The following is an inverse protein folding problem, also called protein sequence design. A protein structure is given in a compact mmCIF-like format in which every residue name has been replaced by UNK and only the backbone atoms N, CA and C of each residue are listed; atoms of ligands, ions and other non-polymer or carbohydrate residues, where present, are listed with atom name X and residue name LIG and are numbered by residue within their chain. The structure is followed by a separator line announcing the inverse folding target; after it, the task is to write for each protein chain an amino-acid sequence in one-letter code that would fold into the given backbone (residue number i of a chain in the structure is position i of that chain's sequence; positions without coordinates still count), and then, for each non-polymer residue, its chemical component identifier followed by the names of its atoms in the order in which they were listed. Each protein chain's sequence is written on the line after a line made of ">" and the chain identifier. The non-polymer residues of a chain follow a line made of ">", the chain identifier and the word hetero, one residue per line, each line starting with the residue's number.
data_IF_914390118772
#
_entry.id   IF_914390118772
#
_cell.length_a   1.000
_cell.length_b   1.000
_cell.length_c   1.000
_cell.angle_alpha   90.00
_cell.angle_beta   90.00
_cell.angle_gamma   90.00
#
_symmetry.space_group_name_H-M   'P 1'
#
loop_
_entity.id
_entity.type
_entity.pdbx_description
1 polymer ?
#
# COMPACT_ATOMS: atom_id res chain seq x y z
N UNK A 1 -32.65 9.12 2.90
CA UNK A 1 -32.12 7.73 1.81
C UNK A 1 -30.54 8.04 1.32
N UNK A 2 -30.92 9.47 0.74
CA UNK A 2 -29.56 10.05 -0.56
C UNK A 2 -28.70 10.02 0.55
N UNK A 3 -28.82 10.69 1.30
CA UNK A 3 -26.96 11.29 2.55
C UNK A 3 -26.43 9.83 2.68
N UNK A 4 -27.18 9.24 3.26
CA UNK A 4 -26.81 7.54 3.38
C UNK A 4 -26.36 7.07 2.15
N UNK A 5 -27.03 6.82 1.31
CA UNK A 5 -25.97 6.10 0.12
C UNK A 5 -24.96 6.87 -0.31
N UNK A 6 -24.81 8.27 -0.28
CA UNK A 6 -23.82 9.05 -0.59
C UNK A 6 -22.45 8.87 0.19
N UNK A 7 -23.27 8.76 1.42
CA UNK A 7 -21.97 8.57 2.28
C UNK A 7 -21.17 6.55 2.53
N UNK A 8 -21.98 6.22 2.40
CA UNK A 8 -21.58 4.56 2.14
C UNK A 8 -20.72 4.75 0.82
N UNK A 9 -21.29 5.00 -0.60
CA UNK A 9 -20.45 5.59 -1.39
C UNK A 9 -18.73 6.05 -1.43
N UNK A 10 -18.92 7.30 -0.79
CA UNK A 10 -17.53 7.92 0.05
C UNK A 10 -17.09 7.07 0.71
N UNK A 11 -17.31 6.11 1.92
CA UNK A 11 -16.72 5.36 2.35
C UNK A 11 -16.16 4.08 1.40
N UNK A 12 -16.91 3.20 0.63
CA UNK A 12 -16.55 2.41 -0.40
C UNK A 12 -14.98 2.81 -1.47
N UNK A 13 -15.27 4.00 -2.07
CA UNK A 13 -14.30 5.19 -2.77
C UNK A 13 -12.72 4.86 -1.64
N UNK A 14 -13.03 5.52 -0.76
CA UNK A 14 -11.84 5.41 -0.01
C UNK A 14 -10.91 4.16 0.49
N UNK A 15 -12.32 2.97 0.75
CA UNK A 15 -11.43 1.35 1.48
C UNK A 15 -11.20 1.31 -0.30
N UNK A 16 -11.42 1.98 -1.46
CA UNK A 16 -10.73 1.03 -2.70
C UNK A 16 -9.30 1.86 -3.33
N UNK A 17 -9.10 3.17 -2.73
CA UNK A 17 -7.94 3.53 -1.96
C UNK A 17 -6.93 2.81 -1.29
N UNK A 18 -7.22 2.61 -0.29
CA UNK A 18 -6.41 2.39 0.81
C UNK A 18 -6.01 0.73 0.81
N UNK A 19 -7.00 0.05 0.60
CA UNK A 19 -6.78 -1.53 0.59
C UNK A 19 -5.58 -1.72 -0.83
N UNK A 20 -6.40 -1.29 -2.20
CA UNK A 20 -5.31 -1.58 -3.45
C UNK A 20 -3.93 -1.18 -2.93
N UNK A 21 -4.06 0.20 -2.43
CA UNK A 21 -2.58 0.45 -2.12
C UNK A 21 -1.83 -0.53 -0.73
N UNK A 22 -2.29 -1.22 -0.24
CA UNK A 22 -2.08 -2.03 1.01
C UNK A 22 -1.32 -3.19 -0.29
N UNK A 23 -2.19 -3.64 -0.69
CA UNK A 23 -2.05 -4.63 -1.26
C UNK A 23 -1.07 -4.78 -2.18
N UNK A 24 -1.15 -3.69 -2.87
CA UNK A 24 0.10 -3.07 -4.23
C UNK A 24 1.44 -3.02 -3.06
N UNK A 25 1.54 -2.72 -2.26
CA UNK A 25 2.79 -2.13 -1.06
C UNK A 25 3.20 -3.91 -0.56
N UNK A 26 2.33 -4.68 -0.58
CA UNK A 26 2.98 -6.07 -0.12
C UNK A 26 3.35 -6.91 -0.89
N UNK A 27 2.99 -6.79 -2.30
CA UNK A 27 3.19 -7.54 -3.64
C UNK A 27 4.76 -6.56 -3.82
N UNK A 28 4.99 -5.54 -3.68
CA UNK A 28 6.88 -5.22 -3.92
C UNK A 28 7.21 -5.46 -2.67
N UNK A 29 7.07 -5.14 -1.60
CA UNK A 29 7.92 -6.11 -0.95
C UNK A 29 8.03 -7.09 -0.84
N UNK A 30 7.27 -8.51 -1.50
CA UNK A 30 7.98 -9.49 -1.98
C UNK A 30 8.61 -9.63 -3.01
N UNK A 31 8.31 -8.78 -4.16
CA UNK A 31 9.23 -8.48 -5.16
C UNK A 31 10.27 -8.05 -4.58
N UNK A 32 10.84 -7.14 -3.69
CA UNK A 32 11.94 -6.40 -2.99
C UNK A 32 13.02 -8.05 -2.01
N UNK A 33 11.93 -8.52 -1.54
CA UNK A 33 12.60 -10.03 -0.84
C UNK A 33 13.39 -10.74 -1.82
N UNK A 34 12.92 -11.17 -3.01
CA UNK A 34 13.78 -12.01 -3.74
C UNK A 34 14.55 -11.60 -4.44
N UNK A 35 14.68 -9.86 -4.79
CA UNK A 35 15.46 -9.30 -5.09
C UNK A 35 16.96 -9.11 -4.41
N UNK A 36 16.62 -8.82 -2.90
CA UNK A 36 17.12 -9.13 -1.35
C UNK A 36 18.70 -10.25 -1.88
N UNK A 37 18.20 -11.07 -2.34
CA UNK A 37 19.31 -12.15 -2.57
C UNK A 37 20.52 -12.02 -3.37
N UNK A 38 20.54 -10.96 -4.13
CA UNK A 38 21.31 -10.38 -4.73
C UNK A 38 21.65 -9.17 -4.79
N UNK A 39 21.12 -8.71 -3.62
CA UNK A 39 21.91 -7.69 -3.40
C UNK A 39 23.41 -8.06 -2.40
N UNK A 40 24.15 -6.93 -3.09
CA UNK A 40 25.79 -6.98 -2.22
C UNK A 40 25.18 -6.51 -0.51
N UNK A 41 26.04 -7.43 0.48
CA UNK A 41 26.04 -6.82 1.90
C UNK A 41 26.47 -5.87 2.06
N UNK A 42 25.99 -4.55 2.40
CA UNK A 42 26.20 -3.39 2.78
C UNK A 42 25.78 -2.22 1.99
N UNK A 43 24.87 -2.38 1.01
CA UNK A 43 24.15 -0.94 0.50
C UNK A 43 22.98 -1.47 1.25
N UNK A 44 21.86 -0.67 1.62
CA UNK A 44 20.84 -0.42 2.06
C UNK A 44 20.18 0.78 0.98
N UNK A 45 18.98 -0.24 0.65
CA UNK A 45 17.99 0.63 -0.64
C UNK A 45 17.57 2.10 0.13
N UNK A 46 17.89 3.42 -0.52
CA UNK A 46 17.42 4.29 0.56
C UNK A 46 15.73 4.07 0.59
N UNK A 47 15.07 4.68 1.67
CA UNK A 47 13.78 4.71 2.05
C UNK A 47 12.92 5.43 0.83
N UNK A 48 12.40 4.61 -0.04
CA UNK A 48 11.07 5.06 -0.63
C UNK A 48 10.52 6.73 -0.82
N UNK A 49 10.77 7.35 -1.11
CA UNK A 49 10.02 8.94 -0.90
C UNK A 49 8.79 8.87 -1.07
N UNK A 50 8.09 10.00 -0.52
CA UNK A 50 6.14 9.82 -0.64
C UNK A 50 6.20 10.43 -1.42
N UNK A 51 6.77 10.98 -2.14
CA UNK A 51 6.25 12.15 -3.89
C UNK A 51 7.00 10.46 -5.20
N UNK A 52 7.36 10.13 -4.21
CA UNK A 52 7.85 8.38 -5.74
C UNK A 52 6.96 7.58 -5.52
N UNK A 53 5.88 7.57 -4.42
CA UNK A 53 4.25 6.82 -4.20
C UNK A 53 3.51 7.22 -5.09
N UNK A 54 3.24 9.08 -5.81
CA UNK A 54 2.43 9.43 -6.30
C UNK A 54 2.57 8.22 -7.48
N UNK A 55 3.81 8.16 -8.05
CA UNK A 55 3.78 7.66 -9.90
C UNK A 55 4.69 6.09 -9.71
N UNK A 56 3.59 5.46 -9.25
CA UNK A 56 4.43 3.83 -9.82
C UNK A 56 5.78 3.95 -10.62
N UNK A 57 5.45 4.01 -11.96
CA UNK A 57 6.80 4.41 -12.56
C UNK A 57 8.25 5.01 -12.14
N UNK A 58 8.33 5.02 -11.27
CA UNK A 58 9.42 6.35 -10.73
C UNK A 58 10.21 5.47 -9.93
N UNK A 59 9.49 4.26 -9.48
CA UNK A 59 10.25 3.29 -8.23
C UNK A 59 11.21 2.43 -9.47
N UNK A 60 10.97 2.09 -10.68
CA UNK A 60 12.02 1.55 -11.79
C UNK A 60 12.98 2.53 -11.40
N UNK A 61 12.85 3.44 -11.90
CA UNK A 61 14.22 4.20 -12.52
C UNK A 61 14.91 4.87 -11.69
N UNK A 62 14.57 4.76 -10.02
CA UNK A 62 15.92 4.25 -8.86
C UNK A 62 16.00 2.72 -8.46
N UNK A 63 15.20 1.80 -8.96
CA UNK A 63 15.61 0.76 -8.82
C UNK A 63 16.79 0.18 -9.86
N UNK A 64 16.44 0.60 -11.06
CA UNK A 64 18.01 0.77 -12.58
C UNK A 64 18.94 1.30 -11.91
N UNK A 65 18.68 2.66 -11.36
CA UNK A 65 19.78 3.29 -10.58
C UNK A 65 20.74 3.07 -9.41
N UNK A 66 19.96 2.25 -8.53
CA UNK A 66 20.91 1.78 -7.12
C UNK A 66 21.24 -0.04 -7.14
N UNK A 67 20.76 -0.51 -8.14
CA UNK A 67 21.18 -1.70 -8.16
C UNK A 67 22.10 -1.88 -9.54
N UNK A 68 22.71 -2.30 -8.98
CA UNK A 68 24.69 -2.67 -10.23
C UNK A 68 24.10 -3.31 -11.26
N UNK A 69 24.25 -3.07 -12.50
CA UNK A 69 23.87 -4.26 -13.44
C UNK A 69 24.00 -5.60 -13.35
N UNK A 70 25.42 -5.47 -12.75
CA UNK A 70 25.76 -7.31 -12.26
C UNK A 70 24.72 -7.59 -11.72
N UNK A 71 24.02 -7.20 -10.62
CA UNK A 71 23.11 -7.62 -9.92
C UNK A 71 21.52 -8.11 -10.48
N UNK A 72 21.02 -7.09 -11.42
CA UNK A 72 20.00 -7.12 -12.55
C UNK A 72 20.41 -8.56 -13.17
N UNK A 73 21.48 -8.55 -13.94
CA UNK A 73 22.44 -9.61 -15.05
C UNK A 73 21.79 -11.26 -13.75
N UNK A 74 22.76 -11.18 -12.37
CA UNK A 74 22.57 -12.12 -11.90
C UNK A 74 21.12 -12.67 -11.78
N UNK A 75 20.37 -11.68 -11.35
CA UNK A 75 18.55 -11.87 -11.23
C UNK A 75 18.08 -12.55 -12.77
N UNK A 76 18.41 -11.92 -13.83
CA UNK A 76 17.66 -12.18 -14.86
C UNK A 76 18.54 -13.93 -15.44
N UNK A 77 19.22 -14.10 -14.87
CA UNK A 77 20.65 -15.59 -15.20
C UNK A 77 19.26 -16.53 -14.43
N UNK A 78 19.20 -16.12 -13.53
CA UNK A 78 18.05 -17.03 -12.60
C UNK A 78 16.70 -16.68 -13.12
N UNK A 79 16.48 -17.98 -14.26
CA UNK A 79 15.01 -17.30 -14.65
C UNK A 79 13.67 -17.55 -13.23
N UNK A 80 13.90 -18.54 -12.78
CA UNK A 80 12.84 -18.76 -11.50
C UNK A 80 12.29 -17.51 -10.60
N UNK A 81 13.74 -17.14 -9.76
CA UNK A 81 13.83 -15.99 -9.31
C UNK A 81 13.48 -14.43 -9.67
N UNK A 82 14.04 -14.62 -11.08
CA UNK A 82 13.37 -13.57 -12.15
C UNK A 82 11.92 -13.36 -12.28
N UNK A 83 11.42 -14.55 -12.91
CA UNK A 83 10.16 -15.00 -12.74
C UNK A 83 9.01 -14.33 -11.59
N UNK A 84 9.42 -14.38 -10.70
CA UNK A 84 8.75 -14.28 -9.14
C UNK A 84 9.13 -12.86 -8.51
N UNK A 85 10.26 -12.72 -9.14
CA UNK A 85 10.36 -11.00 -8.93
C UNK A 85 9.40 -10.35 -9.81
N UNK A 86 9.27 -10.45 -11.04
CA UNK A 86 8.54 -9.94 -12.04
C UNK A 86 6.82 -10.20 -11.89
N UNK A 87 6.56 -10.85 -11.55
CA UNK A 87 4.88 -11.76 -11.30
C UNK A 87 4.54 -10.62 -10.04
N UNK A 88 5.34 -10.33 -8.76
CA UNK A 88 4.79 -9.89 -7.69
C UNK A 88 4.92 -8.02 -8.21
N UNK A 89 6.18 -7.92 -8.65
CA UNK A 89 6.50 -6.38 -8.88
C UNK A 89 5.10 -6.05 -9.92
N UNK A 90 4.54 -6.48 -11.26
CA UNK A 90 3.61 -6.40 -11.75
C UNK A 90 2.02 -6.64 -11.21
N UNK A 91 1.74 -7.61 -10.06
CA UNK A 91 1.01 -7.37 -9.34
C UNK A 91 1.09 -6.05 -8.21
N UNK A 92 1.60 -5.61 -7.74
CA UNK A 92 2.14 -4.36 -6.99
C UNK A 92 1.76 -3.17 -8.03
N UNK A 93 2.53 -3.30 -9.51
CA UNK A 93 1.95 -2.14 -10.45
C UNK A 93 0.66 -1.99 -10.24
N UNK A 94 -0.07 -3.10 -10.92
CA UNK A 94 -2.10 -3.04 -10.87
C UNK A 94 -2.49 -2.49 -10.02
N UNK A 95 -2.11 -3.24 -8.70
CA UNK A 95 -2.93 -2.62 -7.56
C UNK A 95 -2.91 -1.38 -7.20
N UNK A 96 -1.35 -0.54 -7.58
CA UNK A 96 -1.55 0.99 -7.23
C UNK A 96 -2.25 1.90 -8.18
N UNK A 97 -2.17 1.31 -9.55
CA UNK A 97 -2.94 1.78 -10.25
C UNK A 97 -5.00 1.82 -10.17
N UNK A 98 -5.11 0.64 -9.25
CA UNK A 98 -6.15 0.08 -8.58
C UNK A 98 -6.84 1.49 -7.17
N UNK A 99 -5.41 1.26 -6.87
CA UNK A 99 -5.52 2.37 -5.52
C UNK A 99 -6.10 3.95 -6.18
N UNK A 100 -5.06 4.33 -7.47
CA UNK A 100 -5.13 5.65 -7.92
C UNK A 100 -6.52 6.06 -8.38
N UNK A 101 -7.25 4.82 -8.65
CA UNK A 101 -8.29 4.88 -9.68
C UNK A 101 -9.45 5.01 -8.37
N UNK A 102 -8.98 4.69 -7.06
CA UNK A 102 -9.90 4.27 -5.64
C UNK A 102 -9.52 6.17 -5.21
N UNK A 103 -8.86 6.54 -4.94
CA UNK A 103 -8.49 8.17 -4.73
C UNK A 103 -8.92 8.90 -5.46
N UNK A 104 -8.90 8.79 -6.86
CA UNK A 104 -10.13 9.56 -7.77
C UNK A 104 -11.46 9.51 -7.75
N UNK A 105 -11.85 8.51 -7.59
CA UNK A 105 -13.00 8.18 -7.00
C UNK A 105 -13.26 8.91 -5.83
N UNK A 106 -12.73 9.07 -4.65
CA UNK A 106 -12.67 8.91 -3.28
C UNK A 106 -12.96 10.63 -3.38
N UNK A 107 -12.48 11.39 -4.18
CA UNK A 107 -12.04 12.81 -4.55
C UNK A 107 -13.94 13.00 -4.64
N UNK A 108 -14.13 12.56 -5.83
CA UNK A 108 -15.34 12.45 -6.23
C UNK A 108 -16.47 12.27 -5.52
N UNK A 109 -16.47 11.33 -5.28
CA UNK A 109 -17.51 11.05 -3.75
C UNK A 109 -17.39 11.87 -2.77
N UNK A 110 -16.62 12.15 -2.20
CA UNK A 110 -16.43 13.43 -1.50
C UNK A 110 -17.11 14.66 -2.01
N UNK A 111 -16.97 15.24 -3.07
CA UNK A 111 -17.30 16.13 -3.44
C UNK A 111 -18.76 16.06 -3.76
N UNK A 112 -19.24 14.76 -4.22
CA UNK A 112 -21.12 14.32 -4.34
C UNK A 112 -21.66 14.83 -2.95
N UNK A 113 -21.08 14.23 -2.10
CA UNK A 113 -21.49 14.22 -0.69
C UNK A 113 -21.59 15.34 -0.31
N UNK A 114 -20.38 16.58 -0.47
CA UNK A 114 -20.65 17.78 0.13
C UNK A 114 -21.38 18.49 0.07
N UNK A 115 -21.04 18.69 -1.29
CA UNK A 115 -21.53 20.08 -2.53
C UNK A 115 -23.20 19.17 -3.04
N UNK A 116 -23.25 18.67 -3.43
CA UNK A 116 -24.85 17.90 -4.34
C UNK A 116 -25.64 17.49 -3.18
N UNK A 117 -25.09 16.48 -2.29
CA UNK A 117 -26.36 15.92 -1.29
C UNK A 117 -26.32 17.14 -0.02
N UNK A 118 -25.06 17.52 0.63
CA UNK A 118 -25.38 18.89 1.52
C UNK A 118 -25.30 20.08 1.13
N UNK A 119 -25.32 20.55 0.47
CA UNK A 119 -25.47 22.01 0.08
C UNK A 119 -24.45 22.68 0.11
N UNK A 120 -23.14 22.14 0.56
CA UNK A 120 -22.40 23.49 1.55
C UNK A 120 -21.54 24.30 0.53
N UNK A 121 -22.08 24.67 -0.57
CA UNK A 121 -21.75 25.75 -1.76
C UNK A 121 -19.89 25.68 -1.36
N UNK A 122 -19.66 27.02 -1.71
CA UNK A 122 -17.82 27.51 -1.21
C UNK A 122 -17.07 26.95 0.15
N UNK A 123 -18.24 26.21 1.12
CA UNK A 123 -17.43 25.51 2.31
C UNK A 123 -17.32 24.13 2.24
N UNK A 124 -18.28 23.63 0.79
CA UNK A 124 -18.04 21.73 0.85
C UNK A 124 -16.87 22.15 -0.04
N UNK A 125 -16.14 23.12 -1.22
CA UNK A 125 -15.08 22.98 -1.54
C UNK A 125 -13.77 22.62 -0.71
N UNK A 126 -13.83 23.83 0.06
CA UNK A 126 -12.99 23.66 1.05
C UNK A 126 -12.62 22.60 1.82
N UNK A 127 -13.60 22.25 2.61
CA UNK A 127 -13.85 20.79 3.24
C UNK A 127 -13.45 19.90 2.32
N UNK A 128 -13.70 19.82 0.87
CA UNK A 128 -13.48 19.01 0.00
C UNK A 128 -11.90 18.38 0.16
N UNK A 129 -11.32 19.52 -0.08
CA UNK A 129 -9.32 19.66 -0.04
C UNK A 129 -9.49 18.79 1.22
N UNK A 130 -9.75 19.73 2.52
CA UNK A 130 -9.25 19.15 3.45
C UNK A 130 -9.60 17.40 3.85
N UNK A 131 -10.91 17.04 3.66
CA UNK A 131 -11.38 15.89 4.08
C UNK A 131 -9.86 14.72 3.10
N UNK A 132 -10.13 15.13 1.61
CA UNK A 132 -9.24 14.17 0.85
C UNK A 132 -7.64 14.06 1.40
N UNK A 133 -7.56 15.79 1.99
CA UNK A 133 -5.73 15.72 2.11
C UNK A 133 -5.69 14.85 3.23
N UNK A 134 -6.51 14.50 4.18
CA UNK A 134 -6.39 14.34 5.95
C UNK A 134 -6.90 12.22 5.24
N UNK A 135 -7.75 11.90 4.62
CA UNK A 135 -7.86 10.63 4.01
C UNK A 135 -6.41 10.37 3.45
N UNK A 136 -5.93 10.79 2.71
CA UNK A 136 -4.56 10.54 1.77
C UNK A 136 -3.67 10.65 2.82
N UNK A 137 -3.33 11.55 4.00
CA UNK A 137 -2.52 11.31 4.92
C UNK A 137 -2.29 9.71 5.62
N UNK A 138 -3.72 10.12 5.94
CA UNK A 138 -3.94 9.33 6.97
C UNK A 138 -4.05 7.81 6.82
N UNK A 139 -4.64 7.41 5.14
CA UNK A 139 -4.55 6.07 4.58
C UNK A 139 -3.24 5.87 3.89
N UNK A 140 -2.38 6.12 4.20
CA UNK A 140 -0.73 6.26 3.57
C UNK A 140 -0.09 5.95 4.97
N UNK A 141 -0.16 6.44 6.12
CA UNK A 141 0.10 6.39 7.39
C UNK A 141 -0.52 5.26 8.16
N UNK A 142 -1.05 4.77 7.24
CA UNK A 142 -2.18 3.43 7.97
C UNK A 142 -1.63 2.47 7.31
N UNK A 143 -1.12 2.24 5.82
CA UNK A 143 -0.30 1.54 4.73
C UNK A 143 0.86 0.77 5.46
N UNK A 144 1.57 2.22 5.72
CA UNK A 144 2.89 2.21 6.42
C UNK A 144 2.94 1.35 7.93
N UNK A 145 1.99 1.45 9.05
CA UNK A 145 1.81 0.83 9.59
C UNK A 145 1.65 -0.97 9.95
N UNK A 146 0.30 -0.97 8.57
CA UNK A 146 0.39 -2.35 8.38
C UNK A 146 1.29 -3.20 8.03
N UNK A 147 2.32 -2.49 7.33
CA UNK A 147 3.40 -3.32 6.51
C UNK A 147 4.41 -2.84 7.57
N UNK A 148 4.25 -2.31 8.77
CA UNK A 148 5.87 -2.09 8.99
C UNK A 148 5.58 -3.03 10.70
N UNK A 149 6.99 -3.64 10.71
CA UNK A 149 7.30 -4.82 12.06
C UNK A 149 6.85 -4.16 13.21
N UNK A 150 6.52 -3.34 13.16
CA UNK A 150 5.65 -2.95 14.86
C UNK A 150 4.33 -3.58 14.72
N UNK A 151 3.37 -3.85 13.52
CA UNK A 151 2.49 -4.48 13.25
C UNK A 151 2.21 -6.01 13.85
N UNK A 152 3.35 -6.32 12.85
CA UNK A 152 4.19 -7.79 13.12
C UNK A 152 4.26 -8.40 14.69
N UNK A 153 4.68 -7.68 15.37
CA UNK A 153 5.22 -7.74 16.52
C UNK A 153 4.53 -7.83 17.17
N UNK A 154 3.14 -6.76 17.17
CA UNK A 154 2.24 -6.99 17.90
C UNK A 154 1.06 -8.19 17.82
N UNK A 155 0.77 -8.62 16.21
CA UNK A 155 0.54 -9.89 15.76
C UNK A 155 0.88 -11.15 16.76
N UNK A 156 2.18 -10.90 16.75
CA UNK A 156 2.99 -12.32 17.07
C UNK A 156 2.46 -11.85 18.88
N UNK A 157 2.94 -10.90 19.21
CA UNK A 157 2.05 -10.84 20.83
C UNK A 157 0.73 -11.67 21.39
N UNK A 158 -0.09 -10.70 20.28
CA UNK A 158 -1.20 -11.58 20.78
C UNK A 158 -1.56 -13.16 20.45
N UNK A 159 -0.76 -13.62 19.52
CA UNK A 159 -0.70 -14.98 19.51
C UNK A 159 -0.06 -16.08 20.50
N UNK A 160 0.97 -15.17 20.91
CA UNK A 160 1.80 -16.04 22.13
C UNK A 160 0.55 -16.14 23.37
N UNK A 161 0.07 -15.88 23.81
CA UNK A 161 -1.03 -16.47 25.35
C UNK A 161 -1.83 -17.68 24.43
N UNK A 162 -2.13 -17.64 22.91
CA UNK A 162 -3.35 -18.60 22.52
C UNK A 162 -2.75 -20.02 21.85
N UNK A 163 -1.08 -19.76 21.65
CA UNK A 163 -0.23 -20.54 21.21
C UNK A 163 0.01 -21.50 22.62
N UNK A 164 0.69 -20.79 23.72
CA UNK A 164 0.92 -21.13 25.24
C UNK A 164 0.03 -21.84 26.07
N UNK A 165 -1.61 -21.75 25.97
CA UNK A 165 -3.12 -22.50 25.82
C UNK A 165 -2.69 -23.44 25.22
N UNK A 166 -2.94 -23.80 24.09
CA UNK A 166 -2.66 -24.51 22.96
C UNK A 166 -2.22 -26.03 23.71
N UNK A 167 -0.41 -25.56 23.83
CA UNK A 167 0.37 -26.12 24.05
C UNK A 167 0.25 -27.10 25.57
N UNK A 168 -0.24 -26.01 26.44
CA UNK A 168 -0.83 -26.36 27.70
C UNK A 168 -1.72 -28.14 27.83
N UNK A 169 -3.03 -27.43 26.65
CA UNK A 169 -3.97 -28.88 26.56
C UNK A 169 -2.98 -30.07 25.80
N UNK A 170 -2.32 -30.15 25.24
CA UNK A 170 -2.07 -30.64 24.37
C UNK A 170 -1.46 -31.72 25.56
N UNK A 171 -0.60 -31.67 26.23
CA UNK A 171 -0.06 -32.21 27.15
C UNK A 171 -0.58 -32.74 28.74
N UNK A 172 -2.11 -32.46 28.95
CA UNK A 172 -2.90 -33.39 29.56
C UNK A 172 -3.41 -34.35 28.86
#
# INVERSE_FOLDING_TARGET
>A
MEIIIGFLGFVGDWLLFIFPMYQGRMELMESNSVFAKYQIKGHKPKPISLLEWIIPPLIFHRLKKTAGRAQIKDLVNNKEDFKSFYSFYNKGLAWYFVAYAGFLNGVCSTYELLNEKMELGTIGIILLIIISLIIFFAGQYYVNYLTSWKREKRFIKGLFPVIKNTLKQKHQ
#
